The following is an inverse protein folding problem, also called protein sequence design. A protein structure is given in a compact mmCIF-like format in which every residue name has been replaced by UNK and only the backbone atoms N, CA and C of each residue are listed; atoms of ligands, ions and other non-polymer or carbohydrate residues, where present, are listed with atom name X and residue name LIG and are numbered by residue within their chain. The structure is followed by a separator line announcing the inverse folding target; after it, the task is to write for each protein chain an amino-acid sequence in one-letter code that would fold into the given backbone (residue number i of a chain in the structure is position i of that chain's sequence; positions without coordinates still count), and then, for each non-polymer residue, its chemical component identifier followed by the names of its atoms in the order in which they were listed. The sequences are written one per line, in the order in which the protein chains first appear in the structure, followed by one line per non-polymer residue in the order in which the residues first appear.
data_IF_454088183524
#
_entry.id   IF_454088183524
#
_cell.length_a   1.000
_cell.length_b   1.000
_cell.length_c   1.000
_cell.angle_alpha   90.00
_cell.angle_beta   90.00
_cell.angle_gamma   90.00
#
_symmetry.space_group_name_H-M   'P 1'
#
loop_
_entity.id
_entity.type
_entity.pdbx_description
1 polymer ?
#
# COMPACT_ATOMS: atom_id res chain seq x y z
N UNK A 1 18.77 -2.11 -8.41
CA UNK A 1 17.19 -1.44 -7.85
C UNK A 1 16.55 -3.17 -8.72
N UNK A 2 16.05 -3.48 -7.45
CA UNK A 2 15.45 -4.68 -7.52
C UNK A 2 14.09 -4.18 -8.47
N UNK A 3 13.78 -5.49 -9.12
CA UNK A 3 12.37 -5.55 -9.40
C UNK A 3 10.91 -5.24 -8.60
N UNK A 4 11.13 -5.93 -7.85
CA UNK A 4 10.15 -5.34 -6.91
C UNK A 4 10.07 -3.55 -6.54
N UNK A 5 11.34 -2.93 -6.59
CA UNK A 5 11.15 -1.79 -6.19
C UNK A 5 10.62 -0.84 -6.92
N UNK A 6 11.12 -1.16 -8.22
CA UNK A 6 9.95 -0.37 -9.76
C UNK A 6 8.93 -0.89 -9.76
N UNK A 7 8.44 -2.15 -9.15
CA UNK A 7 6.74 -2.09 -8.74
C UNK A 7 6.29 -1.28 -7.60
N UNK A 8 6.95 -0.70 -6.54
CA UNK A 8 6.30 0.32 -5.53
C UNK A 8 6.83 1.23 -6.20
N UNK A 9 7.78 1.55 -7.27
CA UNK A 9 7.73 3.17 -7.78
C UNK A 9 6.65 3.55 -8.77
N UNK A 10 6.08 2.49 -9.34
CA UNK A 10 4.70 2.34 -10.57
C UNK A 10 3.52 2.69 -9.61
N UNK A 11 3.17 1.81 -8.21
CA UNK A 11 2.33 1.79 -7.75
C UNK A 11 2.10 3.35 -7.04
N UNK A 12 3.16 3.56 -6.04
CA UNK A 12 3.40 5.02 -5.86
C UNK A 12 3.02 6.34 -6.80
N UNK A 13 3.27 6.08 -7.87
CA UNK A 13 3.27 6.88 -9.01
C UNK A 13 1.58 7.03 -9.43
N UNK A 14 0.85 5.42 -9.15
CA UNK A 14 -0.10 5.62 -9.66
C UNK A 14 -1.17 6.25 -8.77
N UNK A 15 -1.37 5.90 -6.99
CA UNK A 15 -1.31 6.10 -6.25
C UNK A 15 -1.58 8.05 -6.43
N UNK A 16 -0.87 8.88 -6.66
CA UNK A 16 -0.20 9.66 -6.21
C UNK A 16 -0.93 10.25 -7.72
N UNK A 17 -1.29 9.64 -9.11
CA UNK A 17 -2.06 10.29 -9.74
C UNK A 17 -3.14 10.29 -10.29
N UNK A 18 -4.35 9.46 -9.15
CA UNK A 18 -5.57 9.47 -9.27
C UNK A 18 -6.00 9.43 -7.39
N UNK A 19 -5.14 10.24 -6.44
CA UNK A 19 -5.55 10.73 -5.69
C UNK A 19 -6.37 12.20 -6.10
N UNK A 20 -7.62 12.25 -5.16
CA UNK A 20 -8.47 13.63 -5.15
C UNK A 20 -7.96 14.69 -4.87
N UNK A 21 -7.80 16.03 -5.45
CA UNK A 21 -7.03 17.24 -5.20
C UNK A 21 -7.30 17.86 -3.57
N UNK A 22 -8.26 17.12 -3.14
CA UNK A 22 -8.88 17.72 -1.26
C UNK A 22 -8.40 16.82 -0.84
N UNK A 23 -6.90 15.79 -1.17
CA UNK A 23 -6.34 14.96 -0.73
C UNK A 23 -4.71 15.21 -0.48
N UNK A 24 -4.05 14.95 0.90
CA UNK A 24 -3.12 15.12 0.86
C UNK A 24 -1.58 13.95 0.93
N UNK A 25 -0.94 13.31 0.31
CA UNK A 25 -0.03 12.54 0.01
C UNK A 25 1.33 12.99 0.71
N UNK A 26 1.78 11.57 1.44
CA UNK A 26 2.55 11.48 2.53
C UNK A 26 3.41 10.49 2.46
N UNK A 27 4.59 10.30 1.87
CA UNK A 27 5.57 9.17 1.46
C UNK A 27 6.50 8.94 2.99
N UNK A 28 6.84 8.15 3.21
CA UNK A 28 7.99 7.76 4.94
C UNK A 28 8.53 7.21 4.01
N UNK A 29 8.92 7.03 2.78
CA UNK A 29 9.78 6.31 1.77
C UNK A 29 10.28 4.62 2.34
N UNK A 30 11.42 4.28 1.56
CA UNK A 30 11.20 2.99 2.16
C UNK A 30 12.14 1.87 3.42
N UNK A 31 11.20 1.41 3.84
CA UNK A 31 11.95 0.71 5.52
C UNK A 31 12.18 -0.80 5.05
N UNK A 32 13.53 -1.00 5.31
CA UNK A 32 13.73 -2.26 4.94
C UNK A 32 13.79 -3.21 6.77
N UNK A 33 13.17 -3.98 6.43
CA UNK A 33 12.73 -4.94 7.49
C UNK A 33 13.35 -6.09 7.75
N UNK A 34 13.73 -6.67 8.30
CA UNK A 34 14.67 -8.08 8.95
C UNK A 34 13.67 -9.04 8.62
N UNK A 35 13.89 -10.04 7.92
CA UNK A 35 12.97 -11.48 7.47
C UNK A 35 13.90 -12.57 7.80
N UNK A 36 13.15 -14.14 7.98
CA UNK A 36 13.68 -15.07 7.65
C UNK A 36 13.02 -15.64 6.47
N UNK A 37 14.17 -16.20 5.36
CA UNK A 37 13.79 -16.97 4.69
C UNK A 37 13.45 -18.95 4.31
N UNK A 38 14.31 -19.05 5.33
CA UNK A 38 14.47 -20.10 6.35
C UNK A 38 14.82 -20.42 7.48
N UNK A 39 14.96 -21.22 8.30
CA UNK A 39 15.59 -20.89 10.33
C UNK A 39 16.81 -20.87 9.68
N UNK A 40 17.88 -21.26 8.85
CA UNK A 40 19.25 -20.99 8.24
C UNK A 40 19.72 -19.76 7.39
N UNK A 41 18.34 -19.28 7.00
CA UNK A 41 18.60 -17.70 5.88
C UNK A 41 17.86 -16.56 6.09
N UNK A 42 18.61 -15.66 6.60
CA UNK A 42 17.87 -14.26 6.90
C UNK A 42 17.49 -13.52 5.31
N UNK A 43 16.93 -12.19 5.29
CA UNK A 43 16.49 -11.92 4.59
C UNK A 43 16.06 -10.55 4.43
N UNK A 44 15.98 -10.04 3.92
CA UNK A 44 15.06 -8.38 3.82
C UNK A 44 14.09 -8.56 3.19
N UNK A 45 13.06 -7.88 3.85
CA UNK A 45 11.54 -7.39 3.28
C UNK A 45 11.70 -5.87 3.30
N UNK A 46 11.38 -4.88 2.20
CA UNK A 46 11.00 -3.50 1.78
C UNK A 46 9.48 -3.25 2.36
N UNK A 47 9.36 -2.04 2.78
CA UNK A 47 7.75 -2.09 2.84
C UNK A 47 8.14 -0.43 2.77
N UNK A 48 6.80 0.30 1.91
CA UNK A 48 6.62 1.81 2.08
C UNK A 48 5.59 2.14 2.35
N UNK A 49 5.12 3.07 3.18
CA UNK A 49 4.12 3.37 3.23
C UNK A 49 3.42 4.40 2.94
N UNK A 50 2.59 4.94 2.99
CA UNK A 50 2.06 6.17 2.20
C UNK A 50 0.58 6.72 3.29
N UNK A 51 0.82 7.49 3.64
CA UNK A 51 -0.26 8.24 4.58
C UNK A 51 -0.64 9.21 3.25
N UNK A 52 -2.16 9.07 3.38
CA UNK A 52 -3.34 9.95 2.76
C UNK A 52 -4.24 10.41 3.86
N UNK A 53 -3.98 11.84 3.57
CA UNK A 53 -4.77 12.47 4.04
C UNK A 53 -5.85 13.53 3.67
N UNK A 54 -7.60 13.52 3.75
CA UNK A 54 -8.61 14.06 3.48
C UNK A 54 -9.71 14.52 3.95
N UNK A 55 -9.98 14.90 3.93
CA UNK A 55 -11.83 15.49 4.59
C UNK A 55 -12.19 14.20 5.24
N UNK A 56 -13.28 14.54 6.49
CA UNK A 56 -13.02 13.54 7.31
C UNK A 56 -14.92 12.59 6.49
N UNK A 57 -14.96 11.72 6.63
CA UNK A 57 -15.83 11.02 6.03
C UNK A 57 -16.09 10.63 4.66
N UNK A 58 -14.73 10.76 4.19
CA UNK A 58 -14.86 10.47 2.50
C UNK A 58 -13.97 9.34 2.30
N UNK A 59 -13.41 9.02 3.64
CA UNK A 59 -11.83 7.83 4.02
C UNK A 59 -12.88 6.44 2.45
N UNK A 60 -13.93 6.28 2.89
CA UNK A 60 -14.35 5.41 2.06
C UNK A 60 -14.67 5.27 0.30
N UNK A 61 -14.76 6.48 0.00
CA UNK A 61 -14.57 6.93 -1.20
C UNK A 61 -13.10 6.81 -1.73
N UNK A 62 -12.43 6.87 -1.45
CA UNK A 62 -10.69 7.51 -1.69
C UNK A 62 -10.58 5.87 -1.81
N UNK A 63 -10.95 5.01 -0.46
CA UNK A 63 -10.62 3.52 -0.66
C UNK A 63 -11.25 3.19 -2.22
N UNK A 64 -12.55 2.98 -2.06
CA UNK A 64 -13.35 2.48 -3.47
C UNK A 64 -12.50 3.51 -4.55
N UNK A 65 -12.60 4.41 -4.90
CA UNK A 65 -11.20 5.01 -5.82
C UNK A 65 -9.94 4.54 -6.46
N UNK A 66 -9.05 4.79 -5.40
CA UNK A 66 -7.74 3.64 -4.94
C UNK A 66 -7.66 2.28 -5.60
N UNK A 67 -9.20 1.25 -4.56
CA UNK A 67 -9.48 -0.33 -5.02
C UNK A 67 -10.07 -0.17 -6.85
N UNK A 68 -10.30 1.21 -7.13
CA UNK A 68 -10.74 0.76 -8.73
C UNK A 68 -9.33 1.07 -9.47
N UNK A 69 -8.14 1.64 -9.53
CA UNK A 69 -6.89 1.59 -9.91
C UNK A 69 -6.38 0.42 -10.01
N UNK A 70 -6.40 -0.83 -9.14
CA UNK A 70 -6.13 -2.13 -9.17
C UNK A 70 -6.55 -3.06 -10.07
N UNK A 71 -7.78 -2.98 -9.73
CA UNK A 71 -8.73 -4.09 -10.52
C UNK A 71 -8.93 -5.04 -9.48
N UNK A 72 -8.13 -6.70 -9.27
CA UNK A 72 -9.26 -7.35 -8.63
C UNK A 72 -8.16 -7.58 -7.63
N UNK A 73 -8.89 -6.46 -6.48
CA UNK A 73 -8.84 -6.15 -5.17
C UNK A 73 -9.53 -6.79 -4.37
N UNK A 74 -9.06 -7.12 -3.47
CA UNK A 74 -9.85 -7.96 -2.23
C UNK A 74 -10.21 -7.03 -1.01
N UNK A 75 -11.56 -6.21 -1.29
CA UNK A 75 -12.05 -5.43 -0.14
C UNK A 75 -12.78 -6.04 1.26
N UNK A 76 -12.19 -5.21 2.07
CA UNK A 76 -12.31 -5.41 3.33
C UNK A 76 -13.51 -4.90 3.94
N UNK A 77 -14.76 -5.47 3.91
CA UNK A 77 -15.96 -4.72 3.99
C UNK A 77 -16.10 -4.59 5.91
N UNK A 78 -17.07 -3.10 5.77
CA UNK A 78 -17.14 -3.02 7.32
C UNK A 78 -18.95 -3.10 6.98
N UNK A 79 -19.87 -2.21 7.55
CA UNK A 79 -20.69 -1.89 7.50
C UNK A 79 -21.16 -0.61 6.80
N UNK A 80 -21.31 -0.65 5.16
CA UNK A 80 -21.67 0.07 4.65
C UNK A 80 -20.25 -0.07 3.46
N UNK A 81 -19.13 0.94 3.75
CA UNK A 81 -18.18 1.65 3.27
C UNK A 81 -16.79 0.94 3.17
N UNK A 82 -16.12 0.19 2.24
CA UNK A 82 -15.04 -0.48 2.43
C UNK A 82 -13.79 0.05 3.44
N UNK A 83 -13.48 -0.47 4.58
CA UNK A 83 -12.82 0.01 5.53
C UNK A 83 -11.10 -0.12 4.99
N UNK A 84 -10.81 -0.90 4.08
CA UNK A 84 -9.67 -1.40 3.52
C UNK A 84 -9.82 -2.35 2.07
N UNK A 85 -8.37 -2.12 1.45
CA UNK A 85 -8.75 -3.52 0.48
C UNK A 85 -7.28 -4.08 0.29
N UNK A 86 -6.92 -5.37 0.23
CA UNK A 86 -5.58 -5.62 -0.27
C UNK A 86 -5.57 -6.71 -2.29
N UNK A 87 -4.31 -6.15 -2.52
CA UNK A 87 -3.99 -6.49 -3.85
C UNK A 87 -2.44 -7.03 -3.84
N UNK A 88 -2.43 -7.39 -5.08
CA UNK A 88 -0.61 -8.28 -5.03
C UNK A 88 -0.67 -7.31 -6.61
N UNK A 89 -0.05 -6.52 -6.34
CA UNK A 89 0.96 -5.68 -7.06
C UNK A 89 1.51 -6.64 -8.67
N UNK A 90 1.84 -7.86 -8.23
CA UNK A 90 2.61 -8.43 -8.93
C UNK A 90 4.29 -8.55 -8.48
N UNK A 91 4.77 -8.70 -9.00
CA UNK A 91 6.40 -8.86 -8.46
C UNK A 91 6.89 -9.16 -6.90
N UNK A 92 5.90 -10.02 -6.17
CA UNK A 92 5.64 -10.12 -4.63
C UNK A 92 5.52 -8.92 -3.82
N UNK A 93 4.77 -7.88 -4.39
CA UNK A 93 4.41 -6.53 -4.12
C UNK A 93 2.79 -6.49 -3.07
N UNK A 94 2.96 -6.82 -1.72
CA UNK A 94 1.62 -6.54 -1.37
C UNK A 94 1.02 -5.41 -1.58
N UNK A 95 0.10 -4.87 -2.37
CA UNK A 95 -0.23 -3.59 -1.45
C UNK A 95 -1.78 -3.79 -0.36
N UNK A 96 -1.51 -3.16 0.79
CA UNK A 96 -2.89 -2.87 1.49
C UNK A 96 -3.04 -1.65 1.83
N UNK A 97 -4.55 -1.35 1.65
CA UNK A 97 -5.18 0.25 2.45
C UNK A 97 -5.99 -0.26 3.36
N UNK A 98 -6.47 0.88 4.00
CA UNK A 98 -6.90 0.82 5.51
C UNK A 98 -7.18 2.46 5.58
N UNK A 99 -8.30 2.13 6.53
CA UNK A 99 -8.73 3.58 6.96
C UNK A 99 -7.91 3.71 8.56
N UNK A 100 -7.09 4.74 8.67
CA UNK A 100 -6.02 5.12 10.28
C UNK A 100 -6.95 5.93 11.39
N UNK A 101 -8.28 6.07 11.04
CA UNK A 101 -8.65 7.52 11.84
C UNK A 101 -9.23 8.17 10.98
N UNK A 102 -10.47 9.17 11.27
CA UNK A 102 -10.63 10.41 10.75
C UNK A 102 -10.12 11.18 9.47
N UNK A 103 -10.62 10.77 8.69
CA UNK A 103 -9.75 11.61 6.99
C UNK A 103 -8.42 11.05 6.85
N UNK A 104 -8.14 9.96 7.06
CA UNK A 104 -6.86 8.92 7.19
C UNK A 104 -6.90 7.91 6.53
N UNK A 105 -6.23 7.39 5.19
CA UNK A 105 -6.10 6.20 5.02
C UNK A 105 -4.85 5.95 4.60
N UNK A 106 -4.16 4.69 4.96
CA UNK A 106 -2.50 4.49 5.17
C UNK A 106 -2.36 2.86 4.17
N UNK A 107 -1.64 3.49 3.54
CA UNK A 107 -1.48 2.34 2.17
C UNK A 107 -0.16 1.73 2.69
N UNK A 108 0.26 0.52 2.46
CA UNK A 108 1.69 -0.38 2.89
C UNK A 108 1.54 -1.28 1.61
N UNK A 109 3.08 -0.58 1.07
CA UNK A 109 3.38 -1.50 -0.18
C UNK A 109 4.33 -2.53 0.22
N UNK A 110 4.01 -3.76 0.57
CA UNK A 110 5.77 -4.64 1.23
C UNK A 110 5.75 -5.65 0.49
N UNK A 111 7.28 -5.85 0.42
CA UNK A 111 8.11 -6.92 -0.91
C UNK A 111 7.57 -8.17 0.40
N UNK A 112 7.97 -9.60 -0.51
CA UNK A 112 8.43 -10.52 0.09
C UNK A 112 9.54 -10.92 0.39
N UNK A 113 9.68 -11.05 1.40
CA UNK A 113 11.13 -11.94 2.34
C UNK A 113 12.01 -12.11 0.89
N UNK A 114 13.16 -11.60 0.96
CA UNK A 114 14.30 -11.92 -0.13
C UNK A 114 15.42 -12.06 0.64
N UNK A 115 16.47 -12.60 -0.40
CA UNK A 115 18.09 -12.70 0.67
C UNK A 115 18.66 -11.34 0.71
N UNK A 116 18.79 -10.90 2.02
CA UNK A 116 19.73 -9.70 2.33
C UNK A 116 21.39 -9.87 1.64
N UNK A 117 21.66 -9.45 0.67
CA UNK A 117 23.04 -9.46 0.23
C UNK A 117 23.76 -8.94 1.34
#
# INVERSE_FOLDING_TARGET
VCSSDLTIDRVVGEVRGDLPDRWRFDDDGYHENPCRITPMRDGAAATRTLTLSGPEGTEGEALAKLASGFGDVRLRPAEGTPEGFYVDAGNFVAVRARVNGPGTVVLELKTGCRPAD
#
